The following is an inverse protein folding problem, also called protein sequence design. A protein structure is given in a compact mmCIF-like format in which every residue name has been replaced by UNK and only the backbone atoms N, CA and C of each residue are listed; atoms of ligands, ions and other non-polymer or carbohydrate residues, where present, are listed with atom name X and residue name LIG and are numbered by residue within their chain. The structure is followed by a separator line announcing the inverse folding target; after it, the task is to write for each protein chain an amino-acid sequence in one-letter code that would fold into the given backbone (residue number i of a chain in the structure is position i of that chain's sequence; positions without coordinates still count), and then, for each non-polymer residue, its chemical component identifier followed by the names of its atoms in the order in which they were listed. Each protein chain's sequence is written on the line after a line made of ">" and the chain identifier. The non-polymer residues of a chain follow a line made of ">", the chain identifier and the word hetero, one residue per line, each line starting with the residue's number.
data_IF_010940982147
#
_entry.id   IF_010940982147
#
_cell.length_a   1.000
_cell.length_b   1.000
_cell.length_c   1.000
_cell.angle_alpha   90.00
_cell.angle_beta   90.00
_cell.angle_gamma   90.00
#
_symmetry.space_group_name_H-M   'P 1'
#
loop_
_entity.id
_entity.type
_entity.pdbx_description
1 polymer ?
#
# COMPACT_ATOMS: atom_id res chain seq x y z
N UNK A 1 -26.78 12.76 -3.61
CA UNK A 1 -26.31 11.70 -3.99
C UNK A 1 -24.95 11.32 -3.19
N UNK A 2 -25.20 10.33 -1.81
CA UNK A 2 -23.74 10.13 -1.13
C UNK A 2 -23.08 9.21 -1.55
N UNK A 3 -21.95 9.28 -1.77
CA UNK A 3 -20.90 9.01 -2.42
C UNK A 3 -20.96 7.80 -1.61
N UNK A 4 -21.54 6.41 -1.09
CA UNK A 4 -21.22 5.35 -0.59
C UNK A 4 -20.09 4.90 -0.95
N UNK A 5 -18.83 4.92 -0.37
CA UNK A 5 -17.33 4.68 -0.26
C UNK A 5 -17.56 3.22 -0.48
N UNK A 6 -17.46 2.18 -1.62
CA UNK A 6 -17.19 0.90 -1.23
C UNK A 6 -15.93 0.58 -0.58
N UNK A 7 -16.44 0.13 0.71
CA UNK A 7 -15.51 0.29 1.52
C UNK A 7 -14.94 -1.30 0.78
N UNK A 8 -13.37 -1.25 -0.08
CA UNK A 8 -13.55 -2.23 -0.29
C UNK A 8 -13.10 -3.64 0.93
N UNK A 9 -13.96 -5.06 0.77
CA UNK A 9 -13.63 -5.93 2.17
C UNK A 9 -12.40 -5.86 1.94
N UNK A 10 -11.51 -5.49 3.28
CA UNK A 10 -10.30 -5.43 3.60
C UNK A 10 -10.18 -6.81 4.70
N UNK A 11 -10.59 -7.96 4.41
CA UNK A 11 -9.71 -9.33 4.87
C UNK A 11 -8.40 -9.26 5.55
N UNK A 12 -8.26 -9.23 7.17
CA UNK A 12 -7.48 -9.07 7.75
C UNK A 12 -6.37 -9.92 8.06
N UNK A 13 -6.56 -11.08 7.73
CA UNK A 13 -5.82 -12.13 7.93
C UNK A 13 -4.96 -12.15 6.83
N UNK A 14 -5.23 -11.36 5.56
CA UNK A 14 -4.62 -11.34 4.53
C UNK A 14 -3.86 -9.89 4.63
N UNK A 15 -4.17 -8.95 5.31
CA UNK A 15 -3.65 -7.66 4.89
C UNK A 15 -2.81 -6.85 5.92
N UNK A 16 -3.49 -7.62 7.05
CA UNK A 16 -3.05 -6.89 8.38
C UNK A 16 -1.67 -7.59 8.98
N UNK A 17 -0.93 -6.80 9.56
CA UNK A 17 0.54 -6.92 10.21
C UNK A 17 0.21 -6.83 11.37
N UNK A 18 1.23 -7.24 12.32
CA UNK A 18 1.12 -6.98 13.72
C UNK A 18 2.60 -6.04 13.96
N UNK A 19 3.64 -5.28 13.23
CA UNK A 19 4.54 -4.68 12.81
C UNK A 19 3.75 -3.53 11.94
N UNK A 20 4.40 -2.01 12.29
CA UNK A 20 4.52 -1.20 11.56
C UNK A 20 5.19 -1.29 10.28
N UNK A 21 5.01 -1.46 8.91
CA UNK A 21 5.78 -1.98 8.00
C UNK A 21 6.26 -0.67 7.35
N UNK A 22 7.82 -0.17 6.80
CA UNK A 22 8.77 0.73 7.04
C UNK A 22 9.00 0.52 5.05
N UNK A 23 8.38 1.35 4.28
CA UNK A 23 9.07 1.21 3.05
C UNK A 23 9.84 2.58 2.11
N UNK A 24 10.92 3.15 1.83
CA UNK A 24 11.47 3.88 1.47
C UNK A 24 10.16 4.41 -0.12
N UNK A 25 9.95 3.36 -0.41
CA UNK A 25 8.73 4.25 -1.84
C UNK A 25 7.98 5.05 -1.65
N UNK A 26 8.00 5.96 -2.12
CA UNK A 26 7.18 7.10 -2.47
C UNK A 26 5.49 7.09 -2.38
N UNK A 27 5.30 5.76 -2.52
CA UNK A 27 3.53 5.68 -2.92
C UNK A 27 3.23 4.20 -1.53
N UNK A 28 3.92 4.02 -0.81
CA UNK A 28 3.88 3.39 0.26
C UNK A 28 3.13 3.97 1.09
N UNK A 29 2.14 3.76 2.01
CA UNK A 29 1.48 4.16 2.88
C UNK A 29 1.04 3.27 3.81
N UNK A 30 0.74 3.45 5.52
CA UNK A 30 0.54 2.81 6.39
C UNK A 30 -0.67 3.14 6.77
N UNK A 31 -1.95 2.37 7.20
CA UNK A 31 -2.88 2.45 8.21
C UNK A 31 -2.82 1.89 9.26
N UNK A 32 -3.10 2.11 10.03
CA UNK A 32 -2.99 1.63 11.66
C UNK A 32 -4.38 1.78 12.16
N UNK A 33 -5.17 0.48 12.26
CA UNK A 33 -6.71 0.24 12.54
C UNK A 33 -6.20 -0.95 13.70
N UNK A 34 -7.49 -0.67 14.62
CA UNK A 34 -8.00 -1.43 15.76
C UNK A 34 -6.12 -2.53 16.18
N UNK A 35 -5.58 -2.03 16.47
CA UNK A 35 -3.90 -2.07 17.30
C UNK A 35 -3.55 -3.04 15.86
N UNK A 36 -3.54 -3.35 14.14
CA UNK A 36 -3.28 -3.58 13.53
C UNK A 36 -2.62 -2.83 12.56
N UNK A 37 -1.41 -3.06 11.50
CA UNK A 37 -1.15 -2.13 10.93
C UNK A 37 -1.70 -2.88 9.14
N UNK A 38 -2.01 -2.07 8.44
CA UNK A 38 -2.19 -2.36 6.81
C UNK A 38 -1.27 -1.48 6.38
N UNK A 39 -0.82 -1.79 5.08
CA UNK A 39 -0.28 -1.20 4.04
C UNK A 39 -0.93 -0.81 2.58
N UNK A 40 -0.81 0.20 2.08
CA UNK A 40 -1.70 0.66 0.72
C UNK A 40 -0.91 1.09 -0.49
N UNK A 41 -0.40 0.77 -1.56
CA UNK A 41 -0.08 1.41 -2.28
C UNK A 41 -1.06 2.72 -2.97
N UNK A 42 -0.45 3.81 -3.06
CA UNK A 42 -1.17 5.24 -3.39
C UNK A 42 -1.34 4.83 -5.00
N UNK A 43 -0.37 4.67 -5.51
CA UNK A 43 -0.20 4.65 -7.32
C UNK A 43 -1.01 3.38 -7.55
N UNK A 44 -2.02 2.48 -6.93
CA UNK A 44 -2.34 1.72 -7.54
C UNK A 44 -3.99 1.58 -6.85
N UNK A 45 -3.86 2.30 -6.00
CA UNK A 45 -5.31 2.83 -5.22
C UNK A 45 -5.48 1.62 -4.56
N UNK A 46 -4.61 1.01 -3.86
CA UNK A 46 -4.83 -0.74 -3.38
C UNK A 46 -4.57 -0.97 -2.30
N UNK A 47 -5.05 -1.58 -1.20
CA UNK A 47 -4.90 -2.30 -0.28
C UNK A 47 -3.62 -3.51 -0.89
N UNK A 48 -2.54 -3.65 0.58
CA UNK A 48 -1.17 -4.61 0.37
C UNK A 48 -1.16 -5.66 0.94
N UNK A 49 -1.13 -7.02 0.22
CA UNK A 49 -1.35 -8.34 1.17
C UNK A 49 -0.44 -8.20 2.09
N UNK A 50 -0.07 -9.05 3.36
CA UNK A 50 0.95 -9.16 4.19
C UNK A 50 2.16 -9.65 3.37
N UNK A 51 2.05 -10.82 2.36
CA UNK A 51 2.99 -11.68 1.70
C UNK A 51 3.74 -10.33 0.49
N UNK A 52 2.72 -9.53 0.35
CA UNK A 52 3.70 -8.48 -0.51
C UNK A 52 4.43 -7.52 0.00
N UNK A 53 3.68 -6.97 1.35
CA UNK A 53 4.66 -6.00 1.93
C UNK A 53 5.82 -6.13 2.45
N UNK A 54 6.22 -7.28 2.67
CA UNK A 54 7.58 -7.91 2.96
C UNK A 54 8.37 -7.24 2.04
N UNK A 55 7.59 -7.54 0.46
CA UNK A 55 8.56 -6.90 -0.68
C UNK A 55 8.35 -5.72 -1.04
N UNK A 56 7.37 -5.12 -0.23
CA UNK A 56 7.24 -3.66 -0.63
C UNK A 56 8.52 -3.00 0.54
N UNK A 57 8.68 -3.94 1.56
CA UNK A 57 9.91 -3.04 2.63
C UNK A 57 11.43 -3.59 1.79
N UNK A 58 11.49 -4.18 1.06
CA UNK A 58 13.08 -5.19 0.64
C UNK A 58 13.25 -4.53 -0.67
N UNK A 59 12.40 -5.01 -1.79
CA UNK A 59 12.09 -4.89 -2.83
C UNK A 59 11.92 -3.71 -3.35
N UNK A 60 11.18 -2.35 -2.88
CA UNK A 60 10.94 -1.18 -3.63
C UNK A 60 11.47 -0.68 -4.58
N UNK A 61 12.88 -1.15 -4.97
CA UNK A 61 13.68 -0.43 -5.75
C UNK A 61 13.42 -1.34 -7.14
N UNK A 62 13.25 -2.34 -7.12
CA UNK A 62 13.07 -3.36 -8.22
C UNK A 62 11.03 -2.89 -8.78
N UNK A 63 10.44 -2.39 -7.99
CA UNK A 63 8.69 -2.29 -8.30
C UNK A 63 8.51 -1.80 -9.28
N UNK A 64 7.83 -2.21 -10.32
CA UNK A 64 7.58 -1.87 -11.51
C UNK A 64 6.69 -0.64 -11.50
N UNK A 65 5.33 -0.84 -10.88
CA UNK A 65 4.49 0.09 -10.48
C UNK A 65 4.92 0.92 -9.28
N UNK A 66 6.05 1.30 -8.66
CA UNK A 66 7.07 2.60 -8.21
C UNK A 66 8.11 3.21 -9.48
N UNK A 67 8.40 2.47 -10.48
CA UNK A 67 9.05 3.28 -11.53
C UNK A 67 8.18 4.18 -12.46
N UNK A 68 7.32 3.15 -12.33
CA UNK A 68 5.92 3.80 -13.60
C UNK A 68 5.31 4.99 -12.96
N UNK A 69 5.57 4.77 -11.63
CA UNK A 69 4.22 6.27 -10.71
C UNK A 69 5.65 7.48 -10.58
N UNK A 70 6.83 7.44 -10.29
CA UNK A 70 7.89 8.41 -10.77
C UNK A 70 7.77 8.45 -12.08
N UNK A 71 8.21 7.98 -13.16
CA UNK A 71 7.98 8.64 -14.25
C UNK A 71 6.55 9.27 -14.75
N UNK A 72 5.17 9.08 -14.02
CA UNK A 72 4.30 9.90 -14.05
C UNK A 72 4.48 11.01 -13.34
N UNK A 73 4.48 11.15 -12.14
CA UNK A 73 4.91 12.44 -11.87
C UNK A 73 6.02 13.76 -12.35
N UNK A 74 7.05 13.31 -12.71
CA UNK A 74 7.97 13.94 -13.34
C UNK A 74 7.38 14.65 -14.91
N UNK A 75 5.87 13.60 -15.11
CA UNK A 75 5.13 14.48 -16.58
C UNK A 75 4.24 15.21 -16.19
N UNK A 76 3.90 15.84 -14.79
CA UNK A 76 3.40 16.97 -14.33
C UNK A 76 3.81 18.34 -14.19
#
# INVERSE_FOLDING_TARGET
>A
MSKESIEKIVFPEIHAVTYKPKSECEFFSVIEKEGSYYAKCKFLDSMITKSKISKCEKDYKTCPYRKLGLKTLENQ
#
